data_IF_644690919536
#
_entry.id   IF_644690919536
#
_cell.length_a   1.000
_cell.length_b   1.000
_cell.length_c   1.000
_cell.angle_alpha   90.00
_cell.angle_beta   90.00
_cell.angle_gamma   90.00
#
_symmetry.space_group_name_H-M   'P 1'
#
loop_
_entity.id
_entity.type
_entity.pdbx_description
1 polymer ?
#
# COMPACT_ATOMS: atom_id res chain seq x y z
N UNK A 1 6.37 -1.74 9.44
CA UNK A 1 6.76 -0.98 8.97
C UNK A 1 6.99 0.10 10.37
N UNK A 2 6.26 0.89 11.08
CA UNK A 2 6.34 1.41 11.96
C UNK A 2 7.49 0.93 12.87
N UNK A 3 7.46 -0.22 13.64
CA UNK A 3 8.77 -1.11 14.24
C UNK A 3 9.76 -0.72 13.66
N UNK A 4 10.27 -1.07 12.46
CA UNK A 4 11.59 -0.90 11.56
C UNK A 4 12.05 0.59 11.90
N UNK A 5 10.96 1.43 11.68
CA UNK A 5 11.29 2.94 11.64
C UNK A 5 11.92 2.94 13.40
N UNK A 6 10.99 2.38 14.24
CA UNK A 6 10.91 2.58 15.43
C UNK A 6 12.59 2.52 16.34
N UNK A 7 13.16 1.66 15.83
CA UNK A 7 14.20 1.01 15.83
C UNK A 7 15.65 1.57 15.55
N UNK A 8 15.07 2.54 14.68
CA UNK A 8 16.23 4.10 14.67
C UNK A 8 17.57 3.47 13.89
N UNK A 9 17.88 1.77 13.87
CA UNK A 9 18.59 1.83 12.52
C UNK A 9 18.69 1.61 11.30
N UNK A 10 17.83 1.47 10.97
CA UNK A 10 17.48 1.03 9.36
C UNK A 10 16.84 2.51 8.86
N UNK A 11 16.97 3.51 8.80
CA UNK A 11 16.84 5.11 8.34
C UNK A 11 18.22 5.48 7.26
N UNK A 12 17.81 6.06 6.42
CA UNK A 12 19.13 6.26 5.43
C UNK A 12 18.41 7.68 4.81
N UNK A 13 19.11 8.87 4.52
CA UNK A 13 19.13 10.15 3.77
C UNK A 13 18.07 9.79 2.68
N UNK A 14 18.28 8.86 1.95
CA UNK A 14 17.11 8.71 0.84
C UNK A 14 16.19 7.75 0.86
N UNK A 15 15.65 7.08 2.25
CA UNK A 15 14.69 6.51 2.17
C UNK A 15 14.52 5.07 2.83
N UNK A 16 15.94 4.27 2.90
CA UNK A 16 16.36 3.28 3.47
C UNK A 16 17.67 2.62 3.17
N UNK A 17 17.74 1.44 4.41
CA UNK A 17 19.72 1.47 4.51
C UNK A 17 19.54 0.02 3.73
N UNK A 18 20.86 -0.15 3.60
CA UNK A 18 20.75 -1.14 2.69
C UNK A 18 20.65 -2.89 3.67
N UNK A 19 20.10 -3.50 3.38
CA UNK A 19 19.52 -4.98 3.85
C UNK A 19 18.04 -4.64 4.54
N UNK A 20 17.29 -3.58 4.74
CA UNK A 20 16.20 -2.90 5.32
C UNK A 20 15.55 -4.39 4.62
N UNK A 21 15.17 -5.02 3.45
CA UNK A 21 15.10 -5.67 3.15
C UNK A 21 14.57 -7.28 4.00
N UNK A 22 15.68 -7.84 4.37
CA UNK A 22 16.15 -9.11 4.77
C UNK A 22 15.33 -8.43 6.36
N UNK A 23 15.85 -7.59 7.25
CA UNK A 23 15.23 -7.57 8.75
C UNK A 23 13.96 -7.34 8.69
N UNK A 24 13.41 -6.96 7.20
CA UNK A 24 11.65 -6.83 7.35
C UNK A 24 11.28 -7.93 7.10
N UNK A 25 12.14 -9.18 6.54
CA UNK A 25 11.65 -10.95 6.46
C UNK A 25 12.17 -11.30 7.54
N UNK A 26 12.91 -11.12 8.61
CA UNK A 26 12.90 -11.93 9.95
C UNK A 26 11.64 -11.02 10.70
N UNK A 27 11.42 -9.71 10.54
CA UNK A 27 10.22 -9.48 11.63
C UNK A 27 8.79 -10.27 10.99
N UNK A 28 8.92 -10.06 9.94
CA UNK A 28 7.55 -11.03 8.74
C UNK A 28 7.68 -12.11 9.78
N UNK A 29 8.83 -13.35 9.49
CA UNK A 29 8.81 -14.26 10.27
C UNK A 29 8.36 -14.79 11.64
N UNK A 30 8.96 -13.57 12.40
CA UNK A 30 8.60 -13.90 13.90
C UNK A 30 7.19 -13.42 14.22
N UNK A 31 6.73 -12.66 13.08
CA UNK A 31 4.87 -12.49 13.47
C UNK A 31 3.73 -13.41 13.15
N UNK A 32 4.26 -13.69 11.82
CA UNK A 32 4.21 -14.57 10.83
C UNK A 32 4.63 -15.91 10.65
N UNK A 33 4.89 -16.94 11.86
CA UNK A 33 5.70 -18.26 11.63
C UNK A 33 5.05 -18.76 10.19
N UNK A 34 5.28 -19.59 9.70
CA UNK A 34 5.09 -20.52 8.39
C UNK A 34 4.27 -20.08 7.20
N UNK A 35 4.41 -18.48 7.33
CA UNK A 35 4.03 -17.60 6.23
C UNK A 35 4.56 -17.87 5.23
N UNK A 36 5.75 -18.32 4.99
CA UNK A 36 7.07 -17.63 4.19
C UNK A 36 6.75 -16.83 2.96
N UNK A 37 6.44 -15.98 4.08
CA UNK A 37 6.49 -14.25 3.34
C UNK A 37 8.18 -13.96 2.87
N UNK A 38 8.65 -14.16 1.59
CA UNK A 38 9.83 -13.47 0.95
C UNK A 38 9.16 -11.55 0.76
N UNK A 39 10.08 -11.22 1.18
CA UNK A 39 9.89 -9.18 1.14
C UNK A 39 10.13 -8.96 -0.23
N UNK A 40 10.99 -9.38 -1.31
CA UNK A 40 11.09 -9.11 -2.13
C UNK A 40 10.32 -9.57 -3.67
N UNK A 41 9.72 -10.35 -3.55
CA UNK A 41 8.77 -10.97 -4.25
C UNK A 41 7.32 -10.10 -3.83
N UNK A 42 6.68 -10.52 -2.69
CA UNK A 42 5.57 -9.75 -2.07
C UNK A 42 5.36 -8.60 -1.58
N UNK A 43 6.54 -7.88 -1.31
CA UNK A 43 6.11 -6.27 -0.64
C UNK A 43 6.25 -6.10 -2.07
N UNK A 44 6.68 -6.02 -3.23
CA UNK A 44 6.76 -5.49 -4.33
C UNK A 44 5.30 -5.11 -5.00
N UNK A 45 4.87 -6.82 -4.78
CA UNK A 45 3.20 -7.46 -5.18
C UNK A 45 2.57 -6.53 -4.67
N UNK A 46 2.40 -6.13 -3.30
CA UNK A 46 1.82 -5.28 -2.63
C UNK A 46 1.89 -3.66 -2.83
N UNK A 47 3.32 -3.53 -2.70
CA UNK A 47 3.51 -2.03 -3.00
C UNK A 47 2.50 -1.81 -4.31
N UNK A 48 2.75 -2.81 -5.65
CA UNK A 48 2.23 -2.37 -6.41
C UNK A 48 0.66 -2.75 -6.96
N UNK A 49 -0.27 -3.13 -5.72
CA UNK A 49 -1.44 -3.47 -5.45
C UNK A 49 -1.69 -1.93 -4.55
N UNK A 50 -1.01 -1.88 -3.88
CA UNK A 50 -1.74 0.19 -3.43
C UNK A 50 -1.27 0.41 -3.92
N UNK A 51 0.03 0.93 -4.88
CA UNK A 51 -0.47 1.87 -6.07
C UNK A 51 -1.51 2.35 -6.98
N UNK A 52 -1.78 1.05 -7.22
CA UNK A 52 -2.86 0.62 -7.87
C UNK A 52 -4.66 1.04 -7.49
N UNK A 53 -4.65 0.49 -6.19
CA UNK A 53 -5.69 0.36 -5.73
C UNK A 53 -5.79 1.96 -5.07
N UNK A 54 -4.86 3.05 -4.42
CA UNK A 54 -4.87 4.23 -4.21
C UNK A 54 -4.63 5.36 -5.64
N UNK A 55 -4.39 4.46 -7.04
CA UNK A 55 -4.94 5.59 -8.35
C UNK A 55 -6.39 5.41 -8.46
N UNK A 56 -6.94 4.28 -8.60
CA UNK A 56 -8.27 4.17 -8.26
C UNK A 56 -8.91 5.06 -7.10
N UNK A 57 -9.11 5.36 -5.83
CA UNK A 57 -9.51 6.22 -5.29
C UNK A 57 -9.04 7.50 -5.47
N UNK A 58 -8.10 8.02 -6.37
CA UNK A 58 -7.71 8.86 -6.76
C UNK A 58 -8.40 9.33 -7.55
N UNK A 59 -8.61 8.70 -8.50
CA UNK A 59 -9.46 8.72 -9.77
C UNK A 59 -10.91 9.16 -9.60
N UNK A 60 -11.10 8.35 -8.81
CA UNK A 60 -12.97 8.59 -7.84
C UNK A 60 -13.10 9.84 -7.79
N UNK A 61 -11.80 10.43 -6.69
CA UNK A 61 -12.24 11.55 -6.13
C UNK A 61 -11.73 12.41 -6.84
N UNK A 62 -11.25 12.62 -7.61
CA UNK A 62 -10.88 13.61 -8.68
C UNK A 62 -11.79 13.95 -9.57
N UNK A 63 -12.66 13.05 -9.75
CA UNK A 63 -13.81 13.07 -11.12
C UNK A 63 -13.01 12.67 -12.36
N UNK A 64 -11.83 11.82 -12.19
CA UNK A 64 -11.52 11.11 -13.85
C UNK A 64 -11.24 10.17 -13.54
N UNK A 65 -11.56 9.72 -15.21
CA UNK A 65 -10.92 8.25 -15.85
C UNK A 65 -11.79 7.11 -15.05
N UNK A 66 -13.33 7.77 -14.12
CA UNK A 66 -13.63 6.60 -13.07
C UNK A 66 -14.74 6.13 -14.08
N UNK A 67 -15.36 5.84 -15.22
CA UNK A 67 -16.06 5.09 -15.49
C UNK A 67 -17.53 5.09 -15.17
N UNK A 68 -17.66 6.31 -14.71
CA UNK A 68 -19.31 6.75 -14.49
C UNK A 68 -19.15 6.74 -12.81
N UNK A 69 -18.08 5.94 -12.13
CA UNK A 69 -18.01 5.90 -10.53
C UNK A 69 -17.72 7.03 -10.01
N UNK A 70 -18.64 8.05 -9.15
CA UNK A 70 -18.18 9.06 -8.47
C UNK A 70 -17.67 8.77 -6.80
N UNK A 71 -17.34 9.58 -6.31
CA UNK A 71 -16.99 9.71 -4.84
C UNK A 71 -18.07 10.99 -4.05
N UNK A 72 -19.02 10.81 -3.50
CA UNK A 72 -19.92 11.80 -2.33
C UNK A 72 -19.31 12.37 -1.31
N UNK A 73 -17.97 13.31 -1.42
CA UNK A 73 -18.02 13.77 -0.21
C UNK A 73 -18.92 13.98 0.91
N UNK A 74 -20.31 14.60 0.94
CA UNK A 74 -21.24 14.56 2.01
C UNK A 74 -21.56 13.45 2.25
N UNK A 75 -22.00 11.73 1.49
CA UNK A 75 -22.51 10.96 2.07
C UNK A 75 -21.28 9.93 2.36
N UNK A 76 -20.26 9.95 1.68
CA UNK A 76 -18.97 9.80 2.43
C UNK A 76 -19.17 7.79 1.36
N UNK A 77 -19.85 7.66 0.24
CA UNK A 77 -19.79 6.57 -0.26
C UNK A 77 -19.59 7.18 -2.07
N UNK A 78 -19.73 5.17 -2.36
CA UNK A 78 -19.26 5.65 -3.93
C UNK A 78 -20.61 6.06 -4.45
N UNK A 79 -20.83 6.57 -5.68
CA UNK A 79 -21.87 7.13 -6.42
C UNK A 79 -21.66 6.42 -7.89
N UNK A 80 -22.88 5.98 -8.42
CA UNK A 80 -22.68 5.45 -10.08
C UNK A 80 -23.72 6.41 -10.59
N UNK A 81 -23.09 6.75 -12.19
CA UNK A 81 -24.22 7.40 -13.28
C UNK A 81 -25.20 6.27 -13.38
N UNK A 82 -26.76 6.31 -13.38
CA UNK A 82 -27.73 6.02 -13.76
C UNK A 82 -27.75 4.70 -15.34
N UNK A 83 -27.64 3.89 -15.42
CA UNK A 83 -28.25 3.40 -16.28
C UNK A 83 -28.80 4.23 -17.46
N UNK A 84 -28.95 5.19 -18.35
CA UNK A 84 -29.82 5.40 -19.57
C UNK A 84 -30.51 4.20 -20.12
#
# INVERSE_FOLDING_TARGET
>A
MVDLYNVGTFNANTGFKVGYLNELEKLLEKVLPQAMLKAKPNLKLRIRTLKRDWSIIYDMRSGKNNSGLGWDEHRQLVVAEDAS
#
